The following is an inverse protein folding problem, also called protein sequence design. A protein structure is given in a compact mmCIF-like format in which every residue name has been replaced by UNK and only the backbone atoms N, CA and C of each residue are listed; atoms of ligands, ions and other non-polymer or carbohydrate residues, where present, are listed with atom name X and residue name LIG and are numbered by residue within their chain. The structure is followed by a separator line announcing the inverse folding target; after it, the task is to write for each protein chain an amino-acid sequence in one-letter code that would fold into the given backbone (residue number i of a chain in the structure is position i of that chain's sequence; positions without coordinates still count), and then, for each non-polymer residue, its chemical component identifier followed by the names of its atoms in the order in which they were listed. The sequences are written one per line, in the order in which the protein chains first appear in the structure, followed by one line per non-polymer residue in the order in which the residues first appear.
data_IF_764270556466
#
_entry.id   IF_764270556466
#
_cell.length_a   1.000
_cell.length_b   1.000
_cell.length_c   1.000
_cell.angle_alpha   90.00
_cell.angle_beta   90.00
_cell.angle_gamma   90.00
#
_symmetry.space_group_name_H-M   'P 1'
#
loop_
_entity.id
_entity.type
_entity.pdbx_description
1 polymer ?
#
# COMPACT_ATOMS: atom_id res chain seq x y z
N UNK A 1 -21.97 -5.15 -5.58
CA UNK A 1 -21.97 -4.48 -6.27
C UNK A 1 -20.32 -3.89 -7.21
N UNK A 2 -20.30 -4.17 -8.13
CA UNK A 2 -18.28 -4.03 -8.51
C UNK A 2 -18.26 -2.27 -8.24
N UNK A 3 -17.31 -1.68 -7.43
CA UNK A 3 -17.57 -0.39 -6.83
C UNK A 3 -16.83 0.32 -8.11
N UNK A 4 -17.01 1.47 -8.18
CA UNK A 4 -17.17 2.50 -9.06
C UNK A 4 -15.80 2.39 -9.94
N UNK A 5 -15.58 2.26 -11.28
CA UNK A 5 -14.44 2.19 -12.28
C UNK A 5 -14.32 3.61 -12.63
N UNK A 6 -13.84 3.75 -11.56
CA UNK A 6 -13.09 5.71 -11.72
C UNK A 6 -11.71 5.80 -11.48
N UNK A 7 -11.03 6.93 -12.07
CA UNK A 7 -10.00 7.77 -12.30
C UNK A 7 -10.38 8.20 -10.80
N UNK A 8 -9.01 7.84 -9.71
CA UNK A 8 -9.22 8.53 -8.54
C UNK A 8 -7.50 9.48 -8.23
N UNK A 9 -7.53 10.52 -7.84
CA UNK A 9 -6.43 11.13 -7.29
C UNK A 9 -5.98 10.65 -6.00
N UNK A 10 -4.61 10.41 -5.79
CA UNK A 10 -4.19 10.57 -4.11
C UNK A 10 -3.42 11.31 -4.08
N UNK A 11 -4.22 12.33 -2.97
CA UNK A 11 -4.03 13.50 -1.87
C UNK A 11 -2.85 12.97 -1.26
N UNK A 12 -1.54 13.50 -1.35
CA UNK A 12 -0.26 13.15 -0.51
C UNK A 12 0.41 14.60 -0.09
N UNK A 13 0.78 14.48 1.72
CA UNK A 13 1.75 15.97 1.50
C UNK A 13 0.88 17.04 2.22
N UNK A 14 -0.24 16.65 2.52
CA UNK A 14 -0.82 18.20 3.09
C UNK A 14 -0.04 17.84 4.80
N UNK A 15 -0.16 19.57 4.85
CA UNK A 15 1.07 19.86 5.87
C UNK A 15 0.60 20.96 5.96
N UNK A 16 0.09 21.66 7.34
CA UNK A 16 -0.18 23.13 7.74
C UNK A 16 1.28 23.62 8.87
N UNK A 17 1.76 24.34 9.07
CA UNK A 17 2.87 24.70 9.53
C UNK A 17 2.27 25.02 10.92
N UNK A 18 3.29 24.21 12.16
CA UNK A 18 3.08 24.47 12.99
C UNK A 18 2.32 25.79 13.96
N UNK A 19 2.36 26.96 13.83
CA UNK A 19 1.86 28.61 13.62
C UNK A 19 0.62 28.63 13.08
N UNK A 20 0.19 27.72 12.04
CA UNK A 20 -1.00 28.07 11.64
C UNK A 20 -2.12 26.50 12.25
N UNK A 21 -1.47 25.23 12.66
CA UNK A 21 -2.38 24.63 13.13
C UNK A 21 -3.89 24.59 13.97
N UNK A 22 -5.00 24.11 14.22
CA UNK A 22 -6.46 24.41 14.40
C UNK A 22 -7.26 25.34 14.07
N UNK A 23 -6.77 26.31 12.80
CA UNK A 23 -7.43 27.56 12.18
C UNK A 23 -8.24 26.60 10.93
N UNK A 24 -8.47 25.93 10.49
CA UNK A 24 -9.04 24.66 9.63
C UNK A 24 -8.37 24.87 8.37
N UNK A 25 -7.20 24.83 8.28
CA UNK A 25 -6.66 25.09 6.63
C UNK A 25 -6.48 23.99 5.89
N UNK A 26 -5.90 23.02 6.95
CA UNK A 26 -5.61 21.32 6.56
C UNK A 26 -6.99 20.53 5.93
N UNK A 27 -8.53 20.98 6.93
CA UNK A 27 -9.74 21.11 6.52
C UNK A 27 -10.03 21.33 4.83
N UNK A 28 -9.76 22.83 5.05
CA UNK A 28 -10.11 23.68 3.82
C UNK A 28 -9.82 22.85 2.34
N UNK A 29 -8.30 23.37 2.46
CA UNK A 29 -7.46 22.42 1.32
C UNK A 29 -8.23 21.29 0.95
N UNK A 30 -7.91 20.35 1.88
CA UNK A 30 -8.73 18.94 1.36
C UNK A 30 -9.41 19.14 0.71
N UNK A 31 -10.22 19.82 1.25
CA UNK A 31 -11.98 19.71 0.63
C UNK A 31 -11.50 20.73 -0.61
N UNK A 32 -11.12 21.59 -0.85
CA UNK A 32 -10.87 22.50 -1.82
C UNK A 32 -10.42 21.55 -3.27
N UNK A 33 -9.36 20.54 -2.80
CA UNK A 33 -8.62 20.14 -3.44
C UNK A 33 -9.82 18.79 -4.37
N UNK A 34 -10.22 17.68 -3.86
CA UNK A 34 -11.45 17.22 -3.50
C UNK A 34 -12.49 17.38 -4.63
N UNK A 35 -13.17 18.72 -4.36
CA UNK A 35 -13.66 19.80 -5.01
C UNK A 35 -13.20 19.53 -6.56
N UNK A 36 -12.09 20.11 -6.29
CA UNK A 36 -11.03 20.25 -7.79
C UNK A 36 -11.16 19.61 -8.77
N UNK A 37 -10.55 18.10 -8.30
CA UNK A 37 -10.77 16.85 -8.98
C UNK A 37 -12.05 16.03 -9.42
N UNK A 38 -13.07 16.63 -8.55
CA UNK A 38 -14.29 16.48 -9.00
C UNK A 38 -14.90 17.38 -10.21
N UNK A 39 -14.66 18.62 -10.23
CA UNK A 39 -15.26 19.33 -11.57
C UNK A 39 -13.94 19.23 -12.79
N UNK A 40 -12.80 18.69 -12.42
CA UNK A 40 -11.69 17.86 -13.54
C UNK A 40 -12.18 16.26 -13.65
N UNK A 41 -13.41 15.73 -13.64
CA UNK A 41 -14.31 14.83 -14.05
C UNK A 41 -13.63 13.41 -13.04
N UNK A 42 -12.88 13.73 -12.34
CA UNK A 42 -12.45 12.36 -11.32
C UNK A 42 -13.57 11.91 -10.45
N UNK A 43 -13.49 10.42 -9.89
CA UNK A 43 -15.08 9.93 -9.49
C UNK A 43 -14.73 10.24 -8.14
N UNK A 44 -13.57 10.22 -7.58
CA UNK A 44 -13.39 10.66 -6.38
C UNK A 44 -11.87 11.05 -5.79
N UNK A 45 -11.13 11.47 -4.45
CA UNK A 45 -10.20 11.36 -4.26
C UNK A 45 -10.19 10.56 -3.16
N UNK A 46 -8.64 10.06 -2.54
CA UNK A 46 -8.31 8.92 -2.19
C UNK A 46 -6.93 9.46 -0.98
N UNK A 47 -7.29 9.17 0.10
CA UNK A 47 -5.44 9.59 1.23
C UNK A 47 -5.51 8.60 1.86
N UNK A 48 -4.11 8.50 1.89
CA UNK A 48 -3.60 7.63 3.37
C UNK A 48 -3.32 8.24 4.45
N UNK A 49 -4.08 8.39 5.61
CA UNK A 49 -3.51 9.22 6.50
C UNK A 49 -2.08 8.71 7.44
N UNK A 50 -1.49 9.28 7.76
CA UNK A 50 -0.18 9.01 8.43
C UNK A 50 -0.29 8.27 9.64
N UNK A 51 -1.35 9.14 10.38
CA UNK A 51 -1.58 8.39 11.89
C UNK A 51 -2.99 8.18 12.34
N UNK A 52 -3.56 7.79 13.05
CA UNK A 52 -4.83 7.32 13.96
C UNK A 52 -5.27 8.80 13.59
N UNK A 53 -4.63 9.87 14.54
CA UNK A 53 -5.63 10.96 14.67
C UNK A 53 -5.74 11.82 13.41
N UNK A 54 -5.28 11.70 11.81
CA UNK A 54 -5.51 11.83 10.99
C UNK A 54 -6.78 11.52 10.44
N UNK A 55 -6.79 9.93 10.43
CA UNK A 55 -8.27 9.13 10.22
C UNK A 55 -9.59 10.27 10.69
N UNK A 56 -9.30 10.50 11.80
CA UNK A 56 -10.76 10.92 12.37
C UNK A 56 -10.65 12.46 11.98
N UNK A 57 -9.29 13.20 11.93
CA UNK A 57 -9.34 14.95 11.09
C UNK A 57 -9.93 14.82 9.53
N UNK A 58 -9.47 13.88 9.10
CA UNK A 58 -10.30 14.07 7.73
C UNK A 58 -11.52 13.19 7.42
N UNK A 59 -12.25 12.34 8.28
CA UNK A 59 -13.17 11.75 8.83
C UNK A 59 -14.25 13.12 8.93
N UNK A 60 -13.54 13.63 10.01
CA UNK A 60 -14.83 14.93 11.03
C UNK A 60 -14.56 16.46 9.68
N UNK A 61 -13.46 16.38 9.18
CA UNK A 61 -13.22 18.03 8.68
C UNK A 61 -13.23 18.12 7.43
N UNK A 62 -12.88 17.05 6.74
CA UNK A 62 -12.47 16.62 4.88
C UNK A 62 -13.54 16.09 4.19
N UNK A 63 -14.30 15.23 4.90
CA UNK A 63 -15.69 14.35 4.02
C UNK A 63 -15.04 13.20 3.80
N UNK A 64 -14.03 12.35 4.15
CA UNK A 64 -13.69 11.14 3.94
C UNK A 64 -14.24 10.14 4.75
N UNK A 65 -14.40 9.06 3.96
CA UNK A 65 -14.91 7.79 4.83
C UNK A 65 -13.82 6.93 4.60
N UNK A 66 -13.46 6.11 5.72
CA UNK A 66 -12.62 4.39 5.90
C UNK A 66 -12.49 3.76 4.69
N UNK A 67 -11.95 3.17 3.57
CA UNK A 67 -12.48 2.48 2.61
C UNK A 67 -10.75 1.34 2.40
N UNK A 68 -9.83 1.51 2.29
CA UNK A 68 -9.03 0.50 2.07
C UNK A 68 -8.26 0.42 3.27
N UNK A 69 -8.35 -1.01 3.49
CA UNK A 69 -7.82 -1.74 4.07
C UNK A 69 -6.24 -2.94 4.09
N UNK A 70 -5.98 -3.18 5.43
CA UNK A 70 -4.56 -4.42 5.12
C UNK A 70 -4.32 -5.39 6.12
N UNK A 71 -3.72 -6.40 5.87
CA UNK A 71 -3.19 -6.69 6.92
C UNK A 71 -2.19 -6.61 7.65
N UNK A 72 -1.26 -6.82 8.72
CA UNK A 72 0.09 -6.70 9.23
C UNK A 72 0.68 -7.04 9.74
N UNK A 73 1.48 -7.45 9.09
CA UNK A 73 2.46 -8.80 10.03
C UNK A 73 3.70 -9.05 10.39
N UNK A 74 3.90 -8.92 11.84
CA UNK A 74 5.22 -8.91 12.08
C UNK A 74 6.16 -10.35 12.21
N UNK A 75 7.25 -10.59 11.87
CA UNK A 75 7.70 -11.49 11.02
C UNK A 75 8.86 -11.86 11.56
N UNK A 76 9.65 -12.82 12.48
CA UNK A 76 10.77 -13.41 12.48
C UNK A 76 11.33 -14.78 12.11
N UNK A 77 11.99 -15.00 11.99
CA UNK A 77 12.68 -16.07 11.18
C UNK A 77 13.77 -17.04 12.11
N UNK A 78 13.81 -16.58 13.52
CA UNK A 78 13.90 -17.27 14.45
C UNK A 78 13.36 -18.80 14.91
N UNK A 79 14.34 -19.88 14.75
CA UNK A 79 13.17 -21.54 14.86
C UNK A 79 12.43 -21.85 13.83
N UNK A 80 12.36 -21.25 12.87
CA UNK A 80 11.73 -21.29 11.19
C UNK A 80 12.63 -21.98 9.97
N UNK A 81 12.46 -23.16 9.64
CA UNK A 81 13.28 -23.49 8.27
C UNK A 81 13.21 -22.57 7.35
N UNK A 82 14.71 -22.49 6.35
CA UNK A 82 14.75 -21.59 5.33
C UNK A 82 13.44 -21.92 4.36
N UNK A 83 12.80 -20.88 3.53
CA UNK A 83 11.71 -21.28 2.63
C UNK A 83 13.08 -21.49 1.28
N UNK A 84 12.34 -22.95 0.34
CA UNK A 84 12.94 -22.84 -0.64
C UNK A 84 12.10 -22.07 -1.65
N UNK A 85 12.55 -20.71 -1.79
CA UNK A 85 11.93 -19.63 -2.59
C UNK A 85 12.32 -19.32 -3.43
N UNK A 86 12.54 -18.55 -4.87
CA UNK A 86 13.23 -17.96 -5.50
C UNK A 86 13.13 -16.76 -5.40
N UNK A 87 13.70 -14.97 -5.18
CA UNK A 87 13.76 -13.55 -4.74
C UNK A 87 13.96 -13.50 -6.16
N UNK A 88 13.58 -12.50 -7.01
CA UNK A 88 14.18 -12.04 -8.14
C UNK A 88 13.69 -10.97 -8.01
N UNK A 89 14.43 -9.71 -9.11
CA UNK A 89 13.98 -8.15 -8.98
C UNK A 89 13.50 -8.27 -9.96
N UNK A 90 12.53 -7.50 -10.19
CA UNK A 90 10.91 -7.03 -11.58
C UNK A 90 11.54 -5.11 -11.84
N UNK A 91 11.28 -5.49 -13.00
CA UNK A 91 10.70 -3.77 -13.13
C UNK A 91 9.55 -3.39 -13.17
N UNK A 92 9.35 -2.14 -12.63
CA UNK A 92 8.01 -1.67 -12.74
C UNK A 92 6.75 -1.51 -13.30
N UNK A 93 7.00 -2.29 -14.46
CA UNK A 93 6.41 -2.73 -15.83
C UNK A 93 5.58 -3.95 -15.67
N UNK A 94 6.66 -4.78 -14.85
CA UNK A 94 6.33 -6.25 -14.76
C UNK A 94 5.77 -6.52 -13.39
N UNK A 95 6.16 -5.26 -12.14
CA UNK A 95 5.50 -5.54 -11.27
C UNK A 95 3.77 -5.11 -11.29
N UNK A 96 3.65 -3.65 -11.57
CA UNK A 96 2.27 -3.64 -12.56
C UNK A 96 1.57 -4.46 -12.88
N UNK A 97 1.71 -5.14 -14.16
CA UNK A 97 1.00 -6.40 -14.76
C UNK A 97 0.75 -6.97 -13.66
N UNK A 98 1.78 -7.92 -12.54
CA UNK A 98 1.13 -9.36 -11.97
C UNK A 98 0.72 -8.58 -10.76
N UNK A 99 0.67 -7.39 -10.18
CA UNK A 99 -0.19 -6.53 -9.44
C UNK A 99 -1.64 -7.13 -9.71
N UNK A 100 -1.94 -6.32 -10.88
CA UNK A 100 -3.10 -6.18 -11.30
C UNK A 100 -3.52 -7.36 -11.65
N UNK A 101 -2.89 -8.70 -11.97
CA UNK A 101 -3.57 -10.16 -12.14
C UNK A 101 -4.01 -10.45 -10.85
N UNK A 102 -3.12 -10.21 -9.46
CA UNK A 102 -2.97 -11.01 -8.47
C UNK A 102 -4.14 -10.24 -7.30
N UNK A 103 -4.76 -9.13 -7.72
CA UNK A 103 -6.04 -8.48 -6.74
C UNK A 103 -7.23 -8.16 -8.19
N UNK A 104 -7.13 -8.89 -9.23
CA UNK A 104 -8.27 -9.02 -10.11
C UNK A 104 -9.65 -9.61 -9.21
N UNK A 105 -9.57 -10.03 -8.35
CA UNK A 105 -10.63 -10.34 -7.61
C UNK A 105 -11.28 -9.81 -6.17
N UNK A 106 -10.46 -8.75 -5.91
CA UNK A 106 -10.55 -7.69 -5.22
C UNK A 106 -10.73 -6.26 -5.56
N UNK A 107 -11.75 -5.47 -4.94
CA UNK A 107 -11.64 -3.87 -5.05
C UNK A 107 -9.92 -3.36 -4.80
N UNK A 108 -9.42 -2.78 -5.95
CA UNK A 108 -8.29 -2.51 -5.69
C UNK A 108 -7.31 -1.10 -6.08
N UNK A 109 -6.97 -0.15 -6.13
CA UNK A 109 -6.50 0.61 -6.25
C UNK A 109 -5.29 0.42 -7.80
N UNK A 110 -5.62 0.92 -8.71
CA UNK A 110 -5.01 0.32 -9.95
C UNK A 110 -3.97 1.38 -10.23
N UNK A 111 -2.20 1.03 -9.82
CA UNK A 111 -1.22 2.19 -10.06
C UNK A 111 -1.09 2.36 -11.51
N UNK A 112 -0.66 3.65 -11.99
CA UNK A 112 -0.38 4.05 -13.45
C UNK A 112 0.88 3.62 -13.79
N UNK A 113 1.68 3.80 -14.06
CA UNK A 113 3.31 3.00 -14.86
C UNK A 113 4.09 4.27 -14.33
N UNK A 114 3.59 5.22 -14.09
CA UNK A 114 4.04 6.30 -13.17
C UNK A 114 4.06 5.87 -11.72
N UNK A 115 2.90 5.52 -11.45
CA UNK A 115 3.09 5.39 -9.91
C UNK A 115 4.12 4.02 -9.64
N UNK A 116 3.89 3.02 -10.37
CA UNK A 116 4.69 1.66 -10.48
C UNK A 116 6.60 2.29 -10.18
N UNK A 117 6.25 3.16 -11.11
CA UNK A 117 7.56 3.51 -11.19
C UNK A 117 8.51 4.43 -9.91
N UNK A 118 7.66 5.02 -9.44
CA UNK A 118 8.26 6.32 -8.23
C UNK A 118 8.06 5.39 -6.81
N UNK A 119 6.88 4.29 -6.82
CA UNK A 119 6.93 2.87 -5.89
C UNK A 119 8.68 2.39 -5.77
N UNK A 120 9.25 2.38 -7.21
CA UNK A 120 10.71 1.51 -7.32
C UNK A 120 11.53 2.35 -6.73
N UNK A 121 11.54 3.30 -6.71
CA UNK A 121 12.28 4.61 -7.07
C UNK A 121 12.73 4.59 -4.94
N UNK A 122 11.47 4.48 -4.47
CA UNK A 122 11.51 4.75 -2.99
C UNK A 122 12.42 3.58 -2.64
N UNK A 123 11.55 2.16 -3.25
CA UNK A 123 12.55 1.06 -2.55
C UNK A 123 13.92 0.87 -2.94
N UNK A 124 14.18 1.37 -3.89
CA UNK A 124 15.65 1.42 -4.51
C UNK A 124 16.55 2.45 -3.68
N UNK A 125 15.91 3.54 -3.12
CA UNK A 125 16.65 4.57 -2.47
C UNK A 125 17.37 4.45 -1.19
N UNK A 126 16.38 3.13 -0.81
CA UNK A 126 16.55 2.37 0.96
C UNK A 126 17.27 0.79 0.49
N UNK A 127 18.27 0.81 -0.95
CA UNK A 127 18.83 -0.42 -0.44
C UNK A 127 17.86 -1.90 -0.79
N UNK A 128 16.33 -1.61 -1.26
CA UNK A 128 15.26 -2.65 -1.58
C UNK A 128 14.78 -2.63 -2.84
N UNK A 129 13.56 -2.60 -3.72
CA UNK A 129 13.16 -2.51 -4.71
C UNK A 129 12.01 -3.73 -4.87
N UNK A 130 11.66 -4.20 -5.86
CA UNK A 130 10.13 -4.89 -6.44
C UNK A 130 11.32 -5.94 -6.92
N UNK A 131 10.04 -7.07 -6.45
CA UNK A 131 10.40 -8.36 -6.70
C UNK A 131 9.33 -9.02 -7.26
N UNK A 132 9.75 -10.67 -7.89
CA UNK A 132 8.86 -11.74 -7.84
C UNK A 132 9.34 -12.88 -7.28
N UNK A 133 8.54 -13.43 -6.49
CA UNK A 133 8.49 -14.94 -5.66
C UNK A 133 7.94 -15.94 -6.27
N UNK A 134 9.25 -16.95 -6.60
CA UNK A 134 8.37 -17.76 -6.91
C UNK A 134 8.88 -19.29 -5.54
N UNK A 135 8.00 -20.30 -4.83
CA UNK A 135 8.29 -21.22 -4.20
C UNK A 135 8.43 -22.37 -5.13
N UNK A 136 9.27 -23.30 -5.00
CA UNK A 136 9.66 -24.07 -5.51
C UNK A 136 8.66 -25.54 -5.45
N UNK A 137 8.34 -25.68 -6.75
CA UNK A 137 7.13 -27.05 -6.39
C UNK A 137 5.94 -26.45 -6.62
N UNK A 138 5.14 -24.87 -6.64
CA UNK A 138 4.16 -24.22 -6.72
C UNK A 138 3.99 -23.64 -7.94
N UNK A 139 2.83 -23.73 -8.63
CA UNK A 139 2.48 -22.32 -9.64
C UNK A 139 2.26 -21.04 -9.77
N UNK A 140 2.22 -20.70 -8.25
CA UNK A 140 1.89 -19.35 -7.86
C UNK A 140 3.24 -18.91 -7.61
N UNK A 141 2.59 -17.37 -8.49
CA UNK A 141 3.61 -16.33 -8.52
C UNK A 141 3.26 -14.97 -7.44
N UNK A 142 4.08 -15.18 -6.32
CA UNK A 142 3.87 -13.83 -5.60
C UNK A 142 4.37 -12.38 -5.78
N UNK A 143 4.16 -11.45 -5.64
CA UNK A 143 4.96 -9.82 -5.91
C UNK A 143 5.41 -9.46 -4.66
N UNK A 144 6.65 -8.60 -4.46
CA UNK A 144 6.77 -8.11 -3.19
C UNK A 144 7.41 -6.17 -3.71
N UNK A 145 7.52 -5.64 -2.82
CA UNK A 145 7.68 -4.18 -2.76
C UNK A 145 8.51 -4.16 -1.50
N UNK A 146 9.58 -3.79 -1.79
CA UNK A 146 10.43 -4.00 -0.46
C UNK A 146 11.32 -2.93 -0.21
N UNK A 147 11.38 -1.89 1.09
CA UNK A 147 11.90 -0.77 1.67
C UNK A 147 13.00 -1.08 2.60
N UNK A 148 14.20 -0.59 3.21
CA UNK A 148 14.48 -0.92 4.08
C UNK A 148 14.49 0.07 5.03
N UNK A 149 13.48 0.16 6.27
CA UNK A 149 13.51 1.18 7.26
C UNK A 149 14.55 1.34 8.59
N UNK A 150 14.38 2.30 9.17
CA UNK A 150 15.47 2.03 10.34
C UNK A 150 15.71 1.38 11.48
N UNK A 151 14.49 0.48 11.18
CA UNK A 151 13.81 -0.77 11.85
C UNK A 151 14.28 -2.06 11.84
N UNK A 152 15.07 -1.87 10.11
CA UNK A 152 14.64 -3.30 9.59
C UNK A 152 14.14 -3.50 8.26
N UNK A 153 14.02 -4.46 7.76
CA UNK A 153 12.91 -4.95 6.54
C UNK A 153 11.75 -4.47 6.28
N UNK A 154 11.01 -3.73 5.75
CA UNK A 154 10.00 -3.42 5.37
C UNK A 154 9.38 -3.78 3.79
N UNK A 155 8.62 -4.90 4.22
CA UNK A 155 7.68 -5.40 3.28
C UNK A 155 6.73 -4.43 2.97
N UNK A 156 6.48 -3.76 1.93
CA UNK A 156 5.42 -2.52 2.24
C UNK A 156 4.09 -3.33 1.13
N UNK A 157 4.24 -4.08 0.39
CA UNK A 157 3.17 -4.87 -0.21
C UNK A 157 3.82 -6.62 -0.50
N UNK A 158 2.80 -7.37 -0.05
CA UNK A 158 3.33 -8.65 -0.71
C UNK A 158 1.89 -9.52 -1.27
N UNK A 159 1.88 -9.77 -1.89
CA UNK A 159 1.22 -10.45 -2.65
C UNK A 159 1.06 -11.76 -3.30
N UNK A 160 0.48 -12.56 -2.27
CA UNK A 160 0.45 -14.46 -2.43
C UNK A 160 -1.05 -14.64 -1.73
N UNK A 161 -1.26 -16.17 -1.65
CA UNK A 161 -2.19 -16.69 -0.78
C UNK A 161 -1.88 -16.48 0.29
N UNK A 162 -2.88 -16.26 1.07
CA UNK A 162 -2.93 -16.13 2.71
C UNK A 162 -1.99 -17.26 3.45
N UNK A 163 -1.79 -18.21 2.78
CA UNK A 163 -1.20 -19.47 3.45
C UNK A 163 -0.02 -19.22 3.06
N UNK A 164 0.43 -19.02 2.04
CA UNK A 164 1.86 -18.32 1.90
C UNK A 164 2.34 -17.78 2.58
N UNK A 165 1.82 -16.40 3.43
CA UNK A 165 2.35 -15.34 3.56
C UNK A 165 3.58 -15.21 4.48
N UNK A 166 3.24 -16.34 5.71
CA UNK A 166 4.63 -16.43 6.48
C UNK A 166 6.01 -16.52 5.89
N UNK A 167 5.68 -18.03 5.05
CA UNK A 167 6.93 -18.34 4.00
C UNK A 167 7.37 -17.74 3.03
N UNK A 168 6.42 -16.72 2.34
CA UNK A 168 7.49 -16.06 1.37
C UNK A 168 7.89 -15.06 2.66
N UNK A 169 7.52 -14.30 3.52
CA UNK A 169 7.46 -13.51 4.21
C UNK A 169 9.31 -14.10 4.91
N UNK A 170 9.20 -15.00 5.59
CA UNK A 170 10.38 -15.33 5.60
C UNK A 170 11.68 -15.79 4.79
N UNK A 171 11.46 -15.69 3.29
CA UNK A 171 11.82 -16.13 2.07
C UNK A 171 12.74 -14.50 1.89
N UNK A 172 12.35 -13.58 1.92
CA UNK A 172 12.15 -12.30 1.83
C UNK A 172 13.13 -11.95 2.34
N UNK A 173 12.80 -12.01 4.29
CA UNK A 173 13.67 -11.92 5.20
C UNK A 173 15.41 -12.38 4.99
N UNK A 174 15.58 -13.59 4.63
CA UNK A 174 16.87 -14.69 4.32
C UNK A 174 16.88 -14.03 3.21
N UNK A 175 16.42 -13.43 2.27
CA UNK A 175 17.19 -12.88 0.90
C UNK A 175 17.65 -11.36 1.06
N UNK A 176 17.44 -10.32 2.11
CA UNK A 176 17.76 -9.20 2.48
C UNK A 176 18.63 -9.09 3.73
N UNK A 177 19.10 -10.87 4.21
CA UNK A 177 19.93 -10.75 5.43
C UNK A 177 19.15 -10.34 6.77
N UNK A 178 18.11 -10.32 6.90
CA UNK A 178 17.33 -10.24 8.24
C UNK A 178 16.71 -10.48 8.88
N UNK A 179 16.54 -10.88 10.61
CA UNK A 179 15.69 -11.79 11.26
C UNK A 179 14.43 -11.06 11.36
N UNK A 180 14.19 -10.20 11.48
CA UNK A 180 13.08 -9.97 11.54
C UNK A 180 12.48 -8.41 10.35
N UNK A 181 11.21 -8.21 10.35
CA UNK A 181 10.45 -7.21 9.49
C UNK A 181 8.90 -7.33 9.95
N UNK A 182 8.78 -6.01 9.13
CA UNK A 182 7.20 -6.03 9.48
C UNK A 182 6.42 -6.32 7.36
N UNK A 183 5.34 -6.84 7.33
CA UNK A 183 5.06 -7.51 5.98
C UNK A 183 3.65 -6.93 5.87
N UNK A 184 3.05 -6.20 4.59
CA UNK A 184 1.69 -5.77 4.58
C UNK A 184 1.01 -7.08 2.90
N UNK A 185 -0.21 -7.19 3.78
CA UNK A 185 -0.62 -7.86 3.04
C UNK A 185 -2.27 -7.42 2.86
N UNK A 186 -2.92 -7.70 1.30
CA UNK A 186 -4.41 -7.52 1.13
C UNK A 186 -5.12 -8.18 2.55
N UNK A 187 -6.21 -7.45 3.10
CA UNK A 187 -6.90 -8.16 4.59
C UNK A 187 -7.79 -6.80 4.78
N UNK A 188 -8.33 -7.23 5.91
CA UNK A 188 -9.34 -6.36 6.48
C UNK A 188 -8.43 -6.07 8.48
N UNK A 189 -7.67 -6.12 8.54
CA UNK A 189 -7.39 -6.00 10.23
C UNK A 189 -6.80 -4.65 10.63
N UNK A 190 -6.76 -3.67 9.38
CA UNK A 190 -6.05 -2.62 9.75
C UNK A 190 -6.64 -2.11 8.69
N UNK A 191 -7.56 -0.29 9.01
CA UNK A 191 -7.66 0.80 8.21
C UNK A 191 -6.25 1.26 7.77
N UNK A 192 -6.44 1.84 5.86
CA UNK A 192 -5.26 1.93 5.74
C UNK A 192 -5.52 3.42 4.97
N UNK A 193 -6.39 3.23 4.01
CA UNK A 193 -6.78 4.77 3.70
C UNK A 193 -8.13 4.98 3.36
N UNK A 194 -8.49 5.98 2.82
CA UNK A 194 -9.69 6.81 2.47
C UNK A 194 -10.22 7.36 1.30
N UNK A 195 -11.72 7.80 1.23
CA UNK A 195 -12.39 8.15 -0.09
C UNK A 195 -13.33 9.08 0.44
N UNK A 196 -12.90 10.22 -0.58
CA UNK A 196 -13.97 11.24 -0.06
C UNK A 196 -15.45 10.88 -0.59
N UNK A 197 -15.58 10.07 -0.95
CA UNK A 197 -16.67 9.04 -1.08
C UNK A 197 -17.22 8.07 -0.40
N UNK A 198 -18.57 7.72 -0.11
CA UNK A 198 -18.58 6.31 0.92
C UNK A 198 -18.93 5.09 -0.28
N UNK A 199 -17.95 4.34 0.41
CA UNK A 199 -17.98 3.21 -1.09
C UNK A 199 -18.65 2.06 -0.12
N UNK A 200 -19.29 1.23 -0.34
CA UNK A 200 -19.81 -0.06 0.22
C UNK A 200 -18.67 -0.94 -0.32
N UNK A 201 -18.52 -1.60 1.24
CA UNK A 201 -17.28 -2.65 1.73
C UNK A 201 -16.01 -2.23 1.46
N UNK A 202 -14.63 -3.08 1.09
CA UNK A 202 -13.18 -2.79 1.51
C UNK A 202 -12.83 -2.99 0.06
N UNK A 203 -11.71 -1.72 0.36
CA UNK A 203 -10.63 -1.61 -1.31
C UNK A 203 -9.02 -2.00 -0.69
N UNK A 204 -8.28 -2.56 -1.66
CA UNK A 204 -6.62 -2.43 -1.02
C UNK A 204 -5.87 -1.45 -1.99
N UNK A 205 -5.36 -0.60 -1.30
CA UNK A 205 -4.66 0.48 -1.75
C UNK A 205 -3.15 -0.13 -1.63
N UNK A 206 -2.86 -1.15 -0.71
CA UNK A 206 -1.47 -1.53 -0.87
C UNK A 206 0.43 -0.86 -0.72
N UNK A 207 -0.15 0.73 -0.84
CA UNK A 207 1.02 1.02 -0.40
C UNK A 207 0.99 2.95 -0.53
N UNK A 208 1.85 3.38 0.31
CA UNK A 208 1.30 4.89 0.40
C UNK A 208 2.79 5.72 0.40
N UNK A 209 2.65 6.43 -0.13
CA UNK A 209 3.99 7.41 0.28
C UNK A 209 4.94 8.26 1.46
N UNK A 210 4.63 6.93 2.05
CA UNK A 210 4.84 7.35 3.62
C UNK A 210 6.50 7.01 3.81
#
# INVERSE_FOLDING_TARGET
GKSPVGKSPYIYGVGVLPSFRGKGFGAEISRAVTMHCLDLGYEMSVIVPADEGLFDFYKNYAGYSDYFTVNEHKIKTEGRVSPEATVTGITPKEYGKLRERLLSDLNHLRFSRLACSYLNELCVSTGGGLYKLYQNGFSDMAVAAVEIGEKGLRVKELLCSPDQTEYLAIALLNAFGYHSGTVRTPGRQKRFGMSSIRIQGSGYFGFAFD
#
